data_IF_537281827919
#
_entry.id   IF_537281827919
#
_cell.length_a   1.000
_cell.length_b   1.000
_cell.length_c   1.000
_cell.angle_alpha   90.00
_cell.angle_beta   90.00
_cell.angle_gamma   90.00
#
_symmetry.space_group_name_H-M   'P 1'
#
loop_
_entity.id
_entity.type
_entity.pdbx_description
1 polymer ?
#
# COMPACT_ATOMS: atom_id res chain seq x y z
N UNK A 1 -3.70 24.06 12.35
CA UNK A 1 -3.47 22.29 11.89
C UNK A 1 -3.35 21.86 13.28
N UNK A 2 -4.08 20.38 12.71
CA UNK A 2 -4.21 19.44 14.34
C UNK A 2 -3.14 18.55 13.98
N UNK A 3 -1.36 18.90 15.11
CA UNK A 3 -0.49 18.02 14.96
C UNK A 3 -0.47 16.50 15.40
N UNK A 4 -2.10 16.54 15.92
CA UNK A 4 -1.79 15.22 17.00
C UNK A 4 -2.84 14.10 15.79
N UNK A 5 -3.80 14.34 15.18
CA UNK A 5 -4.08 14.02 13.88
C UNK A 5 -3.22 13.88 12.71
N UNK A 6 -2.22 14.39 12.25
CA UNK A 6 -1.69 14.37 11.26
C UNK A 6 -0.41 13.03 12.01
N UNK A 7 0.15 13.31 13.18
CA UNK A 7 1.06 12.21 13.93
C UNK A 7 0.17 11.22 13.75
N UNK A 8 -0.69 10.89 14.07
CA UNK A 8 -1.30 9.51 14.25
C UNK A 8 -1.68 8.58 12.58
N UNK A 9 -1.79 9.90 11.76
CA UNK A 9 -2.02 9.35 10.47
C UNK A 9 -0.74 8.87 10.02
N UNK A 10 0.31 9.40 9.90
CA UNK A 10 1.37 9.44 9.53
C UNK A 10 1.70 7.70 10.61
N UNK A 11 1.96 7.88 11.41
CA UNK A 11 2.53 6.78 12.08
C UNK A 11 1.87 5.71 11.98
N UNK A 12 0.41 5.72 11.77
CA UNK A 12 -0.82 4.40 11.65
C UNK A 12 -0.51 3.92 10.59
N UNK A 13 -0.27 4.64 9.60
CA UNK A 13 0.33 4.28 8.00
C UNK A 13 1.82 3.57 7.85
N UNK A 14 2.67 4.19 8.24
CA UNK A 14 3.91 3.59 8.60
C UNK A 14 4.26 2.06 9.18
N UNK A 15 3.27 2.12 10.80
CA UNK A 15 3.17 0.48 11.22
C UNK A 15 2.67 -0.11 10.47
N UNK A 16 1.69 0.16 9.39
CA UNK A 16 1.43 -0.92 8.50
C UNK A 16 2.23 -1.61 7.31
N UNK A 17 3.56 -0.95 7.20
CA UNK A 17 4.54 -1.11 6.69
C UNK A 17 5.23 -2.27 7.41
N UNK A 18 5.39 -1.45 8.66
CA UNK A 18 6.32 -2.32 9.63
C UNK A 18 6.07 -3.64 10.18
N UNK A 19 4.62 -3.96 9.97
CA UNK A 19 3.82 -5.16 10.00
C UNK A 19 4.60 -5.90 8.60
N UNK A 20 4.04 -5.48 7.50
CA UNK A 20 4.75 -6.23 6.49
C UNK A 20 6.43 -6.13 6.13
N UNK A 21 7.05 -5.24 7.12
CA UNK A 21 8.87 -5.42 7.20
C UNK A 21 9.07 -7.09 7.63
N UNK A 22 7.77 -7.18 8.81
CA UNK A 22 8.71 -8.59 9.71
C UNK A 22 8.91 -10.24 8.98
N UNK A 23 7.83 -9.88 7.66
CA UNK A 23 7.54 -10.77 6.71
C UNK A 23 8.40 -10.57 5.46
N UNK A 24 9.39 -9.44 4.90
CA UNK A 24 9.86 -9.37 4.18
C UNK A 24 10.86 -9.54 4.48
N UNK A 25 11.89 -9.21 5.57
CA UNK A 25 13.27 -8.92 5.99
C UNK A 25 13.19 -10.41 5.92
N UNK A 26 13.10 -11.50 6.38
CA UNK A 26 13.04 -12.92 6.82
C UNK A 26 13.07 -14.04 5.28
N UNK A 27 12.49 -13.05 4.51
CA UNK A 27 12.20 -14.10 3.30
C UNK A 27 13.14 -13.52 2.08
N UNK A 28 13.26 -11.98 1.99
CA UNK A 28 14.01 -11.82 0.60
C UNK A 28 15.39 -12.29 0.78
N UNK A 29 16.42 -12.35 1.75
CA UNK A 29 17.52 -13.01 1.99
C UNK A 29 17.72 -14.01 1.39
N UNK A 30 16.62 -14.68 1.96
CA UNK A 30 16.27 -16.83 1.49
C UNK A 30 15.58 -17.13 0.34
N UNK A 31 14.32 -16.55 0.60
CA UNK A 31 13.75 -16.82 -0.48
C UNK A 31 13.44 -16.50 -1.75
N UNK A 32 13.07 -14.96 -1.34
CA UNK A 32 12.68 -13.93 -2.64
C UNK A 32 14.29 -14.16 -3.87
N UNK A 33 14.86 -14.05 -3.06
CA UNK A 33 16.42 -13.93 -3.65
C UNK A 33 16.79 -15.24 -4.73
N UNK A 34 16.47 -16.61 -4.24
CA UNK A 34 16.24 -17.51 -4.93
C UNK A 34 15.10 -17.92 -6.37
N UNK A 35 14.42 -16.51 -6.45
CA UNK A 35 13.26 -17.00 -7.37
C UNK A 35 13.71 -16.54 -8.83
N UNK A 36 12.81 -16.66 -9.10
CA UNK A 36 12.81 -16.75 -10.91
C UNK A 36 12.43 -15.24 -11.01
N UNK A 37 12.52 -14.26 -11.49
CA UNK A 37 12.14 -12.83 -11.54
C UNK A 37 12.23 -12.17 -12.99
N UNK A 38 11.78 -11.28 -13.54
CA UNK A 38 11.79 -10.73 -14.67
C UNK A 38 12.43 -9.93 -14.65
N UNK A 39 13.30 -9.25 -15.88
CA UNK A 39 14.53 -8.59 -16.53
C UNK A 39 14.12 -7.02 -15.67
N UNK A 40 12.75 -6.45 -15.69
CA UNK A 40 12.20 -5.44 -15.01
C UNK A 40 12.09 -5.18 -13.32
N UNK A 41 12.63 -6.60 -12.51
CA UNK A 41 12.76 -6.75 -11.45
C UNK A 41 13.66 -5.45 -10.98
N UNK A 42 13.29 -4.65 -9.68
CA UNK A 42 14.28 -3.53 -9.40
C UNK A 42 14.95 -4.52 -8.54
N UNK A 43 16.43 -3.72 -8.05
CA UNK A 43 17.36 -4.55 -6.76
C UNK A 43 16.25 -4.24 -5.49
N UNK A 44 16.66 -4.92 -4.49
CA UNK A 44 16.01 -5.34 -3.64
C UNK A 44 15.76 -4.05 -2.59
N UNK A 45 16.82 -3.58 -2.73
CA UNK A 45 17.25 -2.18 -1.72
C UNK A 45 16.40 -1.00 -2.05
N UNK A 46 15.60 -1.09 -3.49
CA UNK A 46 14.39 -0.07 -3.82
C UNK A 46 13.44 -0.45 -2.87
N UNK A 47 13.04 -1.19 -2.79
CA UNK A 47 11.58 -1.21 -1.97
C UNK A 47 11.60 -1.03 -0.77
N UNK A 48 12.40 -0.68 0.22
CA UNK A 48 12.35 0.01 1.29
C UNK A 48 12.28 1.16 1.33
N UNK A 49 12.87 2.32 0.68
CA UNK A 49 12.64 3.62 0.60
C UNK A 49 11.29 4.19 -0.05
N UNK A 50 10.88 3.32 -1.11
CA UNK A 50 9.60 3.47 -2.17
C UNK A 50 9.36 3.09 -1.26
N UNK A 51 8.24 1.98 -0.11
CA UNK A 51 7.64 1.78 0.56
C UNK A 51 7.58 3.10 2.03
N UNK A 52 8.36 3.12 2.34
CA UNK A 52 8.70 4.36 3.69
C UNK A 52 7.93 5.61 2.85
N UNK A 53 8.27 6.39 1.58
CA UNK A 53 8.22 7.03 0.95
C UNK A 53 6.23 7.34 0.86
N UNK A 54 5.77 5.97 0.03
CA UNK A 54 3.99 5.94 0.22
C UNK A 54 3.30 5.88 1.03
N UNK A 55 3.71 5.18 2.16
CA UNK A 55 3.07 5.23 3.93
C UNK A 55 3.35 6.67 4.04
N UNK A 56 4.09 7.39 4.11
CA UNK A 56 4.59 9.01 4.44
C UNK A 56 2.76 9.94 3.68
N UNK A 57 3.26 9.73 2.28
CA UNK A 57 2.03 9.84 1.48
C UNK A 57 0.78 9.87 1.55
N UNK A 58 0.79 8.46 2.35
CA UNK A 58 -0.84 8.00 2.55
C UNK A 58 -1.15 8.69 3.42
N UNK A 59 -0.06 8.46 4.63
CA UNK A 59 -0.64 9.37 6.36
C UNK A 59 -0.75 10.99 5.70
N UNK A 60 -0.25 11.51 5.00
CA UNK A 60 -0.62 13.13 4.79
C UNK A 60 -2.06 13.06 4.05
N UNK A 61 -2.41 12.09 3.13
CA UNK A 61 -3.66 11.95 2.30
C UNK A 61 -4.68 11.70 3.40
N UNK A 62 -4.43 10.59 4.07
CA UNK A 62 -5.40 10.23 4.97
C UNK A 62 -5.99 11.55 6.39
N UNK A 63 -4.69 12.17 6.98
CA UNK A 63 -4.88 13.20 7.51
C UNK A 63 -5.78 14.65 7.03
N UNK A 64 -5.51 14.59 5.63
CA UNK A 64 -6.35 15.96 4.93
C UNK A 64 -7.95 15.48 5.03
N UNK A 65 -8.19 14.42 4.22
CA UNK A 65 -9.41 13.69 5.16
C UNK A 65 -10.05 13.94 6.62
N UNK A 66 -9.13 13.34 7.63
CA UNK A 66 -9.44 13.23 8.90
C UNK A 66 -9.87 14.52 9.32
N UNK A 67 -9.53 15.29 9.43
CA UNK A 67 -9.04 17.03 9.59
C UNK A 67 -10.62 17.73 9.66
N UNK A 68 -11.40 17.47 8.20
CA UNK A 68 -12.10 17.99 8.07
C UNK A 68 -13.67 17.15 8.90
N UNK A 69 -14.73 18.32 8.70
CA UNK A 69 -15.67 18.14 10.09
C UNK A 69 -16.46 16.66 9.72
N UNK A 70 -16.83 15.93 10.62
CA UNK A 70 -17.46 14.49 10.85
C UNK A 70 -19.15 14.62 10.08
N UNK A 71 -18.92 13.78 8.72
CA UNK A 71 -20.06 13.96 7.92
C UNK A 71 -19.92 12.37 7.03
N UNK A 72 -20.83 12.35 6.10
CA UNK A 72 -21.45 10.61 6.43
C UNK A 72 -20.32 10.51 5.01
N UNK A 73 -19.85 11.23 4.17
CA UNK A 73 -18.86 10.82 2.97
C UNK A 73 -17.43 11.04 3.50
N UNK A 74 -17.03 11.37 4.82
CA UNK A 74 -15.95 11.47 5.45
C UNK A 74 -15.38 9.64 6.25
N UNK A 75 -17.05 9.88 6.56
CA UNK A 75 -17.17 8.01 7.20
C UNK A 75 -16.52 7.22 6.89
N UNK A 76 -17.62 7.37 5.35
CA UNK A 76 -17.28 5.98 4.42
C UNK A 76 -15.89 6.08 3.51
N UNK A 77 -15.09 7.43 3.33
CA UNK A 77 -14.03 7.66 2.76
C UNK A 77 -12.46 6.93 3.49
N UNK A 78 -12.78 7.09 5.00
CA UNK A 78 -12.06 6.50 6.49
C UNK A 78 -12.14 5.42 6.56
N UNK A 79 -13.35 4.83 6.47
CA UNK A 79 -13.46 3.23 5.91
C UNK A 79 -12.99 2.39 5.16
N UNK A 80 -12.81 3.01 4.01
CA UNK A 80 -12.47 2.61 2.84
C UNK A 80 -10.94 2.56 2.54
N UNK A 81 -10.40 3.63 3.09
CA UNK A 81 -8.99 3.93 3.46
C UNK A 81 -8.26 3.11 4.55
N UNK A 82 -9.11 2.70 5.47
CA UNK A 82 -8.31 1.61 6.65
C UNK A 82 -8.42 0.31 5.92
N UNK A 83 -9.70 -0.28 5.71
CA UNK A 83 -10.04 -1.28 4.37
C UNK A 83 -8.55 -1.47 3.71
N UNK A 84 -8.46 -0.60 2.67
CA UNK A 84 -6.78 -0.72 1.86
C UNK A 84 -5.89 -0.87 2.47
N UNK A 85 -5.57 -0.51 3.38
CA UNK A 85 -4.56 -0.09 4.45
C UNK A 85 -4.67 -1.55 5.25
N UNK A 86 -5.47 -2.44 5.23
CA UNK A 86 -5.12 -3.45 5.97
C UNK A 86 -4.97 -4.60 4.63
N UNK A 87 -5.88 -4.63 3.47
CA UNK A 87 -5.11 -5.10 2.46
C UNK A 87 -3.81 -5.22 2.17
N UNK A 88 -3.44 -3.88 2.20
CA UNK A 88 -1.74 -3.67 2.08
C UNK A 88 -0.47 -4.69 2.79
N UNK A 89 -1.41 -4.49 4.32
CA UNK A 89 -0.50 -5.64 4.88
C UNK A 89 -0.68 -6.73 4.64
N UNK A 90 -2.31 -7.43 4.59
CA UNK A 90 -1.96 -8.68 4.24
C UNK A 90 -1.46 -9.07 2.75
N UNK A 91 -1.48 -8.48 1.85
CA UNK A 91 -0.66 -8.59 0.74
C UNK A 91 0.49 -9.30 0.90
N UNK A 92 1.50 -8.40 1.72
CA UNK A 92 2.61 -8.61 2.22
C UNK A 92 2.66 -9.89 2.86
N UNK A 93 1.83 -10.71 3.73
CA UNK A 93 1.97 -11.76 4.29
C UNK A 93 1.47 -13.02 3.55
N UNK A 94 0.67 -12.60 2.47
CA UNK A 94 0.32 -13.66 1.90
C UNK A 94 1.52 -13.69 0.42
N UNK A 95 2.04 -12.80 0.04
CA UNK A 95 3.18 -12.85 -0.84
C UNK A 95 4.87 -13.62 -0.10
N UNK A 96 4.97 -12.84 1.28
CA UNK A 96 6.48 -13.29 1.28
C UNK A 96 6.18 -14.35 2.73
N UNK A 97 5.19 -14.52 3.63
CA UNK A 97 4.53 -15.05 4.47
C UNK A 97 4.34 -16.56 3.93
N UNK A 98 3.14 -16.61 3.37
CA UNK A 98 2.13 -17.65 3.18
C UNK A 98 3.12 -18.37 1.54
N UNK A 99 4.22 -17.43 0.70
CA UNK A 99 4.66 -17.32 -0.23
C UNK A 99 3.97 -18.30 -1.70
N UNK A 100 2.95 -17.69 -1.17
CA UNK A 100 1.66 -17.94 -2.60
C UNK A 100 1.08 -17.28 -3.35
N UNK A 101 1.67 -17.10 -4.96
CA UNK A 101 1.98 -16.16 -5.52
C UNK A 101 0.85 -15.91 -6.45
N UNK A 102 -0.28 -16.76 -6.20
CA UNK A 102 -1.34 -16.74 -7.36
C UNK A 102 -2.33 -15.76 -6.25
N UNK A 103 -2.78 -15.99 -5.01
CA UNK A 103 -3.80 -15.54 -4.23
C UNK A 103 -3.51 -14.10 -3.84
N UNK A 104 -1.64 -13.96 -3.79
CA UNK A 104 -1.34 -12.71 -3.91
C UNK A 104 -1.50 -11.43 -4.69
N UNK A 105 -1.67 -12.40 -6.23
CA UNK A 105 -1.67 -11.81 -7.35
C UNK A 105 -3.47 -11.60 -7.22
N UNK A 106 -3.99 -12.07 -7.00
CA UNK A 106 -6.07 -11.76 -6.75
C UNK A 106 -6.17 -10.52 -5.88
N UNK A 107 -5.42 -10.92 -4.61
CA UNK A 107 -5.48 -9.84 -3.21
C UNK A 107 -4.92 -8.42 -3.70
N UNK A 108 -3.74 -8.44 -4.59
CA UNK A 108 -3.39 -6.81 -5.01
C UNK A 108 -4.37 -6.48 -6.24
N UNK A 109 -4.92 -7.30 -6.57
CA UNK A 109 -5.78 -6.13 -7.57
C UNK A 109 -6.93 -6.05 -6.73
N UNK A 110 -7.52 -6.74 -5.39
CA UNK A 110 -8.60 -6.20 -5.10
C UNK A 110 -7.81 -4.66 -4.21
N UNK A 111 -6.78 -4.85 -3.59
CA UNK A 111 -5.87 -3.79 -3.22
C UNK A 111 -6.01 -2.39 -4.31
N UNK A 112 -5.87 -2.48 -5.33
CA UNK A 112 -5.21 -1.83 -6.44
C UNK A 112 -6.57 -0.72 -6.85
N UNK A 113 -7.97 -2.05 -6.78
CA UNK A 113 -9.70 -1.59 -6.95
C UNK A 113 -9.57 -0.54 -5.86
N UNK A 114 -9.35 -1.30 -4.84
CA UNK A 114 -9.60 0.11 -2.99
C UNK A 114 -8.77 1.26 -3.19
N UNK A 115 -7.84 1.04 -3.86
CA UNK A 115 -6.39 2.40 -3.39
C UNK A 115 -7.30 3.45 -4.94
N UNK A 116 -8.15 2.95 -5.82
CA UNK A 116 -8.82 3.84 -6.78
C UNK A 116 -10.27 4.26 -6.13
N UNK A 117 -10.53 3.22 -5.49
CA UNK A 117 -11.69 3.98 -4.90
C UNK A 117 -11.87 5.27 -3.88
N UNK A 118 -10.75 4.90 -2.93
CA UNK A 118 -9.72 5.93 -2.28
C UNK A 118 -9.61 7.29 -2.85
N UNK A 119 -8.77 7.31 -3.72
CA UNK A 119 -8.97 8.37 -4.70
C UNK A 119 -10.04 8.96 -5.36
N UNK A 120 -10.66 8.71 -5.99
CA UNK A 120 -12.02 8.66 -6.26
C UNK A 120 -13.00 9.67 -4.79
N UNK A 121 -13.12 8.57 -3.94
CA UNK A 121 -13.84 9.46 -2.72
C UNK A 121 -12.98 10.33 -1.96
N UNK A 122 -11.38 10.43 -1.97
CA UNK A 122 -11.09 11.60 -1.49
C UNK A 122 -11.04 13.19 -2.69
N UNK A 123 -11.31 12.82 -3.66
CA UNK A 123 -11.10 13.98 -4.93
C UNK A 123 -12.30 15.66 -4.51
N UNK A 124 -13.47 14.85 -4.20
CA UNK A 124 -14.59 15.83 -3.64
C UNK A 124 -14.09 16.00 -2.24
N UNK A 125 -13.54 15.62 -1.56
CA UNK A 125 -13.23 16.02 -0.44
C UNK A 125 -11.74 17.36 -0.14
N UNK A 126 -11.02 16.43 -0.89
CA UNK A 126 -9.35 17.31 -1.28
C UNK A 126 -9.13 16.76 -2.42
N UNK A 127 -8.41 17.33 -3.06
CA UNK A 127 -7.76 17.04 -4.39
C UNK A 127 -6.51 16.96 -3.77
N UNK A 128 -5.89 17.42 -3.18
CA UNK A 128 -4.47 17.65 -2.61
C UNK A 128 -4.70 15.91 -2.04
N UNK A 129 -5.46 15.32 -0.95
CA UNK A 129 -5.67 14.44 -0.88
C UNK A 129 -5.38 13.27 -1.40
N UNK A 130 -6.17 13.53 -2.72
CA UNK A 130 -6.24 12.20 -3.82
C UNK A 130 -5.22 12.11 -4.92
N UNK A 131 -4.49 13.40 -5.06
CA UNK A 131 -3.18 13.79 -5.63
C UNK A 131 -2.10 12.64 -5.19
N UNK A 132 -1.94 12.61 -3.70
CA UNK A 132 -0.91 12.04 -2.94
C UNK A 132 -1.09 10.74 -3.00
N UNK A 133 -2.05 10.31 -3.71
CA UNK A 133 -2.46 8.62 -3.72
C UNK A 133 -2.23 7.99 -5.03
N UNK A 134 -1.67 8.79 -6.01
CA UNK A 134 -1.68 8.45 -7.02
C UNK A 134 -0.05 7.66 -7.31
N UNK A 135 1.31 8.06 -6.63
CA UNK A 135 2.07 7.35 -6.69
C UNK A 135 2.25 5.97 -6.23
N UNK A 136 1.13 5.74 -5.32
CA UNK A 136 0.78 4.65 -4.35
C UNK A 136 0.26 3.48 -5.53
N UNK A 137 -0.84 4.13 -6.15
CA UNK A 137 -1.61 3.47 -7.33
C UNK A 137 -0.50 3.04 -8.72
N UNK A 138 0.38 3.78 -8.59
CA UNK A 138 1.17 3.84 -9.91
C UNK A 138 1.70 2.54 -9.28
N UNK A 139 2.39 2.60 -8.31
CA UNK A 139 3.52 1.92 -7.80
C UNK A 139 3.06 0.02 -7.74
N UNK A 140 1.35 0.16 -6.86
CA UNK A 140 0.79 -1.34 -6.79
C UNK A 140 0.39 -1.62 -8.55
N UNK A 141 0.36 -0.73 -9.46
CA UNK A 141 0.29 -0.63 -10.69
C UNK A 141 1.19 -2.24 -11.26
N UNK A 142 2.58 -1.54 -10.94
CA UNK A 142 3.93 -1.76 -10.97
C UNK A 142 4.17 -3.07 -10.08
N UNK A 143 3.44 -3.35 -9.01
CA UNK A 143 3.90 -4.38 -8.02
C UNK A 143 2.94 -5.18 -8.65
N UNK A 144 1.48 -5.48 -9.05
CA UNK A 144 0.35 -6.54 -9.86
C UNK A 144 1.52 -7.04 -11.16
N UNK A 145 2.07 -6.41 -12.02
CA UNK A 145 2.76 -6.53 -12.91
C UNK A 145 3.37 -7.63 -12.19
N UNK A 146 4.54 -7.78 -11.78
CA UNK A 146 5.61 -7.77 -10.88
C UNK A 146 5.10 -9.22 -10.59
N UNK A 147 4.14 -9.46 -9.28
CA UNK A 147 3.67 -10.54 -8.94
C UNK A 147 3.49 -11.48 -10.03
N UNK A 148 2.34 -11.17 -10.88
CA UNK A 148 2.27 -11.98 -12.05
C UNK A 148 3.17 -12.25 -12.54
N UNK A 149 4.36 -11.44 -13.07
CA UNK A 149 5.63 -12.34 -13.77
C UNK A 149 6.53 -13.12 -13.17
N UNK A 150 6.59 -12.73 -11.58
CA UNK A 150 7.17 -13.65 -10.70
C UNK A 150 6.04 -15.34 -10.37
N UNK A 151 5.33 -15.00 -10.31
CA UNK A 151 3.91 -16.63 -10.71
C UNK A 151 4.28 -17.05 -11.58
N UNK A 152 4.13 -16.42 -13.24
CA UNK A 152 4.54 -17.55 -14.11
C UNK A 152 5.92 -17.92 -14.06
N UNK A 153 6.90 -17.55 -13.89
CA UNK A 153 8.44 -17.78 -14.16
C UNK A 153 8.94 -18.84 -13.01
N UNK A 154 7.67 -19.07 -11.55
CA UNK A 154 7.93 -20.07 -10.76
C UNK A 154 6.53 -20.75 -10.44
#
# INVERSE_FOLDING_TARGET
MNWVKLIISIVGCQFAGIIGSFFTRKSIPVWFSNLKKPEFNPPDWIFGPVWITLYLLMGISFYLIWKNEDNHAIKTAVVVFIFQLVLNSLWTIIFFGLKSFGIAFLEIIVLWIFILICIIQFYPISVTASVLLIPYLIWVSFASILNYSIWKLN
#
